data_IF_095980918566
#
_entry.id   IF_095980918566
#
_cell.length_a   1.000
_cell.length_b   1.000
_cell.length_c   1.000
_cell.angle_alpha   90.00
_cell.angle_beta   90.00
_cell.angle_gamma   90.00
#
_symmetry.space_group_name_H-M   'P 1'
#
loop_
_entity.id
_entity.type
_entity.pdbx_description
1 polymer ?
#
# COMPACT_ATOMS: atom_id res chain seq x y z
N UNK A 1 2.17 -9.28 19.78
CA UNK A 1 2.01 -8.67 18.31
C UNK A 1 3.73 -9.61 18.46
N UNK A 2 4.13 -10.03 17.39
CA UNK A 2 5.05 -10.41 16.23
C UNK A 2 5.66 -8.77 16.02
N UNK A 3 7.03 -7.98 16.42
CA UNK A 3 7.34 -6.60 15.64
C UNK A 3 7.78 -6.66 13.96
N UNK A 4 7.42 -6.00 13.44
CA UNK A 4 7.76 -5.79 11.97
C UNK A 4 8.62 -5.21 11.91
N UNK A 5 9.66 -6.26 11.11
CA UNK A 5 10.85 -5.66 11.26
C UNK A 5 10.92 -5.16 9.72
N UNK A 6 11.30 -3.74 9.71
CA UNK A 6 11.62 -2.77 8.30
C UNK A 6 11.66 -3.52 7.10
N UNK A 7 13.19 -4.34 7.69
CA UNK A 7 14.08 -4.79 6.77
C UNK A 7 13.91 -5.92 5.48
N UNK A 8 12.26 -6.28 5.53
CA UNK A 8 10.89 -7.67 5.19
C UNK A 8 10.68 -6.64 4.21
N UNK A 9 10.29 -5.28 4.44
CA UNK A 9 9.58 -4.40 2.85
C UNK A 9 10.27 -3.50 2.93
N UNK A 10 11.12 -3.41 1.99
CA UNK A 10 11.80 -2.53 1.46
C UNK A 10 11.63 -1.58 0.40
N UNK A 11 9.99 -2.66 -0.18
CA UNK A 11 9.54 -1.48 -1.60
C UNK A 11 8.29 -0.63 -1.01
N UNK A 12 7.82 -1.28 0.42
CA UNK A 12 7.18 -0.21 0.96
C UNK A 12 7.57 0.77 1.23
N UNK A 13 8.87 0.72 1.90
CA UNK A 13 9.35 1.96 2.27
C UNK A 13 9.98 2.71 1.54
N UNK A 14 10.56 1.89 0.39
CA UNK A 14 10.67 3.31 -0.81
C UNK A 14 9.60 3.66 -1.59
N UNK A 15 8.46 2.90 -1.75
CA UNK A 15 7.43 3.92 -2.29
C UNK A 15 6.66 4.73 -1.28
N UNK A 16 6.44 4.52 -0.18
CA UNK A 16 6.57 5.55 0.86
C UNK A 16 7.11 6.91 0.63
N UNK A 17 8.50 6.63 0.82
CA UNK A 17 9.46 7.86 0.85
C UNK A 17 9.10 8.53 -0.66
N UNK A 18 8.72 7.61 -1.72
CA UNK A 18 8.86 8.69 -3.17
C UNK A 18 7.29 8.59 -3.03
N UNK A 19 6.20 8.72 -2.57
CA UNK A 19 4.88 9.31 -1.86
C UNK A 19 4.78 10.40 -1.60
N UNK A 20 5.73 10.57 -0.24
CA UNK A 20 5.88 11.97 0.08
C UNK A 20 6.80 12.99 -0.56
N UNK A 21 7.63 12.34 -1.02
CA UNK A 21 8.25 13.21 -1.76
C UNK A 21 7.72 14.02 -2.67
N UNK A 22 6.68 13.13 -3.87
CA UNK A 22 5.64 13.40 -4.73
C UNK A 22 4.68 14.57 -4.55
N UNK A 23 4.30 13.90 -3.20
CA UNK A 23 3.23 15.25 -2.72
C UNK A 23 3.20 16.14 -1.95
N UNK A 24 4.37 16.44 -1.87
CA UNK A 24 5.02 17.75 -0.93
C UNK A 24 6.29 18.52 -1.60
N UNK A 25 6.80 18.11 -2.72
CA UNK A 25 7.40 18.74 -4.00
C UNK A 25 6.48 19.94 -4.59
N UNK A 26 6.80 20.71 -5.09
CA UNK A 26 6.00 22.14 -5.26
C UNK A 26 5.92 21.26 -6.91
N UNK A 27 4.84 21.87 -8.17
CA UNK A 27 4.80 21.25 -9.14
C UNK A 27 4.84 22.52 -9.78
N UNK A 28 6.23 22.58 -10.71
CA UNK A 28 5.94 23.59 -11.63
C UNK A 28 4.67 23.94 -12.52
N UNK A 29 4.36 24.86 -12.63
CA UNK A 29 3.08 25.24 -13.75
C UNK A 29 3.51 24.33 -15.19
N UNK A 30 2.76 23.96 -15.51
CA UNK A 30 2.32 22.96 -16.89
C UNK A 30 1.16 22.67 -17.55
N UNK A 31 1.11 22.77 -18.38
CA UNK A 31 -0.03 22.37 -19.48
C UNK A 31 -0.81 21.75 -18.94
N UNK A 32 -0.27 20.20 -17.77
CA UNK A 32 -0.96 19.50 -17.44
C UNK A 32 -1.92 19.74 -16.24
N UNK A 33 -1.75 20.80 -15.94
CA UNK A 33 -2.23 21.03 -14.58
C UNK A 33 -3.97 21.81 -15.22
N UNK A 34 -4.08 22.29 -16.58
CA UNK A 34 -5.30 22.62 -17.32
C UNK A 34 -5.99 20.82 -17.02
N UNK A 35 -5.77 19.85 -16.79
CA UNK A 35 -6.35 18.71 -16.79
C UNK A 35 -6.94 18.31 -14.96
N UNK A 36 -8.59 19.14 -15.40
CA UNK A 36 -8.97 18.80 -13.91
C UNK A 36 -9.04 17.52 -12.49
N UNK A 37 -8.77 16.75 -13.36
CA UNK A 37 -8.38 15.17 -12.57
C UNK A 37 -7.44 14.75 -12.43
N UNK A 38 -6.27 15.49 -13.00
CA UNK A 38 -4.71 14.76 -13.08
C UNK A 38 -4.21 14.38 -11.79
N UNK A 39 -4.37 15.30 -11.09
CA UNK A 39 -3.89 15.10 -9.68
C UNK A 39 -4.85 13.84 -8.96
N UNK A 40 -5.86 13.60 -9.55
CA UNK A 40 -6.95 12.82 -8.10
C UNK A 40 -6.65 11.28 -9.28
N UNK A 41 -6.13 11.59 -10.56
CA UNK A 41 -5.94 10.13 -11.12
C UNK A 41 -4.33 9.94 -10.57
N UNK A 42 -3.33 10.72 -10.10
CA UNK A 42 -2.33 10.40 -9.43
C UNK A 42 -2.19 9.84 -7.75
N UNK A 43 -3.14 10.59 -7.27
CA UNK A 43 -3.22 10.23 -6.04
C UNK A 43 -4.12 8.52 -6.30
N UNK A 44 -5.04 8.34 -6.67
CA UNK A 44 -5.55 6.62 -6.90
C UNK A 44 -4.23 5.99 -7.62
N UNK A 45 -3.72 6.41 -8.70
CA UNK A 45 -2.67 5.38 -8.94
C UNK A 45 -1.45 5.30 -7.66
N UNK A 46 -0.83 6.22 -7.38
CA UNK A 46 0.19 5.99 -6.36
C UNK A 46 -0.08 5.21 -5.15
N UNK A 47 -1.76 5.16 -4.45
CA UNK A 47 -1.95 4.36 -3.34
C UNK A 47 -2.79 3.23 -3.52
N UNK A 48 -2.91 3.12 -4.67
CA UNK A 48 -3.33 1.39 -5.58
C UNK A 48 -2.13 1.21 -5.40
N UNK A 49 -1.03 1.75 -6.16
CA UNK A 49 0.47 1.01 -6.25
C UNK A 49 1.21 0.45 -4.80
N UNK A 50 0.83 1.77 -3.85
CA UNK A 50 1.86 1.18 -2.59
C UNK A 50 0.64 0.02 -1.91
N UNK A 51 -0.41 0.25 -2.11
CA UNK A 51 -1.32 -1.18 -1.35
C UNK A 51 -1.11 -1.98 -1.97
N UNK A 52 -0.67 -2.74 -3.69
CA UNK A 52 -0.18 -3.58 -4.11
C UNK A 52 0.67 -4.05 -3.50
N UNK A 53 2.19 -3.21 -3.29
CA UNK A 53 3.32 -3.48 -3.10
C UNK A 53 3.55 -3.91 -1.70
N UNK A 54 2.42 -3.44 -1.02
CA UNK A 54 2.40 -3.83 0.41
C UNK A 54 2.04 -5.47 0.53
N UNK A 55 0.66 -5.59 0.10
CA UNK A 55 0.45 -7.19 -0.32
C UNK A 55 1.24 -7.63 -0.74
N UNK A 56 1.75 -7.77 -1.78
CA UNK A 56 3.30 -8.53 -2.38
C UNK A 56 4.12 -9.10 -1.57
N UNK A 57 4.75 -8.07 -0.71
CA UNK A 57 5.87 -7.77 0.44
C UNK A 57 4.81 -8.87 1.54
N UNK A 58 3.42 -8.72 1.62
CA UNK A 58 2.71 -9.56 3.10
C UNK A 58 3.04 -11.03 2.72
N UNK A 59 2.70 -11.29 1.21
CA UNK A 59 2.59 -12.59 0.92
C UNK A 59 3.90 -13.05 0.90
N UNK A 60 5.13 -12.65 0.14
CA UNK A 60 6.22 -12.93 0.45
C UNK A 60 6.81 -13.48 1.98
N UNK A 61 6.42 -12.61 3.12
CA UNK A 61 7.18 -13.02 4.01
C UNK A 61 5.83 -14.11 4.94
N UNK A 62 4.60 -13.93 4.67
CA UNK A 62 4.23 -15.31 4.97
C UNK A 62 4.27 -16.53 4.56
N UNK A 63 4.43 -16.87 2.96
CA UNK A 63 5.64 -17.89 2.45
C UNK A 63 6.56 -18.38 2.64
N UNK A 64 7.60 -17.31 3.39
CA UNK A 64 8.75 -17.34 4.16
C UNK A 64 8.71 -17.76 5.28
N UNK A 65 7.72 -16.85 5.80
CA UNK A 65 7.42 -17.80 7.62
C UNK A 65 6.75 -19.32 7.19
N UNK A 66 5.81 -19.87 6.43
CA UNK A 66 5.67 -21.34 6.34
C UNK A 66 6.50 -21.94 5.90
N UNK A 67 7.32 -21.98 4.78
CA UNK A 67 8.66 -22.63 4.71
C UNK A 67 9.45 -22.85 5.58
N UNK A 68 9.62 -21.90 6.86
CA UNK A 68 10.85 -21.89 7.79
C UNK A 68 9.96 -22.83 9.04
N UNK A 69 8.62 -22.31 9.14
CA UNK A 69 7.86 -23.27 10.13
C UNK A 69 7.99 -24.61 9.85
N UNK A 70 7.60 -25.10 7.83
CA UNK A 70 7.59 -26.26 7.69
C UNK A 70 9.10 -27.24 7.92
N UNK A 71 10.23 -26.56 7.65
CA UNK A 71 11.44 -26.87 7.95
C UNK A 71 12.33 -27.24 9.70
N UNK A 72 11.20 -26.48 10.48
CA UNK A 72 11.74 -26.29 11.62
C UNK A 72 10.66 -28.08 12.00
N UNK A 73 9.33 -28.06 11.92
CA UNK A 73 8.38 -29.46 11.97
C UNK A 73 7.60 -29.67 10.85
N UNK A 74 8.23 -30.52 10.58
CA UNK A 74 7.23 -30.83 9.30
C UNK A 74 6.20 -31.74 9.93
N UNK A 75 5.31 -32.04 10.81
CA UNK A 75 4.43 -31.91 11.42
C UNK A 75 3.60 -30.89 11.29
N UNK A 76 4.20 -29.28 11.27
CA UNK A 76 3.51 -28.22 11.69
C UNK A 76 2.60 -28.71 10.07
N UNK A 77 1.10 -28.03 10.29
CA UNK A 77 0.15 -27.79 9.92
C UNK A 77 0.11 -26.45 9.07
N UNK A 78 0.57 -26.13 7.92
CA UNK A 78 0.98 -25.01 7.06
C UNK A 78 -0.28 -24.16 7.47
N UNK A 79 0.11 -22.77 8.54
CA UNK A 79 -1.00 -22.21 8.62
C UNK A 79 -1.39 -21.77 7.52
N UNK A 80 -2.58 -22.02 7.92
CA UNK A 80 -4.07 -21.46 6.95
C UNK A 80 -3.44 -19.63 6.78
N UNK A 81 -3.15 -19.12 5.45
CA UNK A 81 -3.36 -17.81 5.25
C UNK A 81 -4.41 -17.30 4.90
N UNK A 82 -5.33 -16.93 6.33
CA UNK A 82 -6.47 -16.32 6.31
C UNK A 82 -5.78 -14.66 5.44
N UNK A 83 -6.49 -15.06 4.25
CA UNK A 83 -6.43 -13.71 3.07
C UNK A 83 -6.98 -12.63 3.82
N UNK A 84 -7.92 -12.85 4.38
CA UNK A 84 -8.73 -11.50 5.26
C UNK A 84 -8.21 -11.33 6.26
N UNK A 85 -7.02 -11.32 7.07
CA UNK A 85 -6.58 -11.39 8.30
C UNK A 85 -6.62 -9.95 8.46
N UNK A 86 -6.63 -9.44 9.46
CA UNK A 86 -6.81 -8.36 10.66
C UNK A 86 -5.63 -7.67 9.99
N UNK A 87 -4.56 -8.15 10.19
CA UNK A 87 -3.65 -8.00 9.34
C UNK A 87 -3.28 -7.17 8.41
N UNK A 88 -3.76 -7.77 6.97
CA UNK A 88 -4.22 -7.25 5.79
C UNK A 88 -5.14 -6.14 5.85
N UNK A 89 -6.18 -6.13 6.17
CA UNK A 89 -7.04 -4.98 6.84
C UNK A 89 -6.23 -3.66 7.04
N UNK A 90 -5.39 -3.49 8.15
CA UNK A 90 -4.99 -3.19 8.78
C UNK A 90 -4.13 -2.34 7.60
N UNK A 91 -2.82 -3.51 7.64
CA UNK A 91 -1.52 -2.55 7.11
C UNK A 91 -1.77 -2.78 5.53
N UNK A 92 -2.46 -3.91 4.60
CA UNK A 92 -2.89 -3.07 3.71
C UNK A 92 -3.67 -2.59 2.63
N UNK A 93 -4.85 -2.19 4.21
CA UNK A 93 -6.00 -1.27 4.24
C UNK A 93 -5.89 0.05 4.36
N UNK A 94 -5.85 -0.14 5.91
CA UNK A 94 -6.34 1.07 6.72
C UNK A 94 -4.90 1.97 6.56
N UNK A 95 -3.89 1.21 6.84
CA UNK A 95 -2.20 1.94 6.96
C UNK A 95 -2.30 2.92 5.81
N UNK A 96 -2.59 2.82 4.28
CA UNK A 96 -2.22 3.60 3.69
C UNK A 96 -3.53 4.52 3.41
N UNK A 97 -4.73 4.07 3.52
CA UNK A 97 -5.79 5.43 3.28
C UNK A 97 -5.43 6.45 4.53
N UNK A 98 -4.80 6.14 5.80
CA UNK A 98 -4.38 7.20 7.06
C UNK A 98 -3.41 7.88 6.20
N UNK A 99 -2.26 7.52 5.68
CA UNK A 99 -1.43 7.97 5.17
C UNK A 99 -1.71 8.99 4.51
N UNK A 100 -2.79 8.80 3.30
CA UNK A 100 -3.23 9.57 2.61
C UNK A 100 -3.68 11.00 3.25
N UNK A 101 -4.55 10.77 4.22
CA UNK A 101 -5.67 11.77 5.44
C UNK A 101 -4.18 13.11 5.28
N UNK A 102 -2.94 12.18 6.07
CA UNK A 102 -1.73 12.80 6.94
C UNK A 102 -1.13 13.16 5.45
N UNK A 103 -0.85 13.48 4.75
CA UNK A 103 -0.28 13.91 3.83
C UNK A 103 -1.43 14.93 3.14
N UNK A 104 -2.57 15.14 2.73
CA UNK A 104 -3.54 16.12 2.53
C UNK A 104 -3.42 17.00 4.01
N UNK A 105 -3.60 16.68 5.45
CA UNK A 105 -3.18 18.19 6.39
C UNK A 105 -1.83 18.48 6.33
N UNK A 106 -0.74 17.51 5.86
CA UNK A 106 0.59 17.95 5.37
C UNK A 106 0.42 19.43 4.86
N UNK A 107 -0.15 18.87 3.48
CA UNK A 107 -0.08 20.06 2.30
C UNK A 107 -0.89 20.97 2.88
N UNK A 108 -1.96 20.92 3.39
CA UNK A 108 -2.78 22.40 3.85
C UNK A 108 -1.86 22.72 4.85
N UNK A 109 -0.90 22.40 6.02
CA UNK A 109 -0.59 23.14 6.64
C UNK A 109 0.52 23.85 6.63
N UNK A 110 1.66 22.39 6.00
CA UNK A 110 2.60 22.79 6.19
C UNK A 110 3.49 23.34 5.10
N UNK A 111 2.56 23.83 3.72
CA UNK A 111 2.94 24.12 2.50
C UNK A 111 3.30 25.38 2.13
N UNK A 112 2.92 26.32 3.05
CA UNK A 112 2.47 27.96 2.97
C UNK A 112 2.06 27.99 1.63
N UNK A 113 1.27 27.34 1.54
CA UNK A 113 0.07 27.77 0.12
C UNK A 113 0.46 26.93 -1.07
N UNK A 114 1.77 26.37 -1.12
CA UNK A 114 2.46 26.24 -2.37
C UNK A 114 1.61 24.55 -2.96
N UNK A 115 0.85 24.38 -1.93
CA UNK A 115 -0.18 22.85 -1.87
C UNK A 115 -1.38 23.27 -1.34
N UNK A 116 -2.64 22.97 -1.71
CA UNK A 116 -3.70 22.67 -0.79
C UNK A 116 -3.84 21.72 -0.56
N UNK A 117 -4.35 20.87 0.87
CA UNK A 117 -5.16 19.60 1.20
C UNK A 117 -6.49 19.60 0.20
N UNK A 118 -6.64 18.86 -0.65
CA UNK A 118 -8.16 18.48 -0.84
C UNK A 118 -8.93 17.12 -0.21
N UNK A 119 -9.54 17.41 0.29
CA UNK A 119 -10.76 16.11 0.49
C UNK A 119 -11.15 15.16 -0.36
N UNK A 120 -10.87 15.99 -1.95
CA UNK A 120 -11.00 14.63 -2.85
C UNK A 120 -10.31 14.13 -3.34
N UNK A 121 -8.46 14.09 -2.98
CA UNK A 121 -7.35 12.97 -3.42
C UNK A 121 -7.56 12.41 -2.40
N UNK A 122 -7.82 13.09 -0.82
CA UNK A 122 -8.07 11.73 0.41
C UNK A 122 -8.86 10.78 -0.26
N UNK A 123 -10.19 11.06 -0.96
CA UNK A 123 -11.24 10.24 -1.44
C UNK A 123 -10.88 9.45 -2.96
N UNK A 124 -9.49 9.84 -3.63
CA UNK A 124 -8.94 9.28 -4.65
C UNK A 124 -8.25 8.12 -3.88
N UNK A 125 -6.69 8.82 -2.92
CA UNK A 125 -6.29 7.61 -1.96
C UNK A 125 -7.03 6.34 -1.73
N UNK A 126 -8.55 6.75 -1.35
CA UNK A 126 -9.40 5.93 -0.87
C UNK A 126 -9.67 4.42 -2.00
N UNK A 127 -10.07 5.05 -2.66
CA UNK A 127 -10.29 4.05 -4.13
C UNK A 127 -9.29 3.32 -4.77
N UNK A 128 -8.10 4.11 -4.71
CA UNK A 128 -6.79 3.99 -4.91
C UNK A 128 -6.82 2.63 -3.93
N UNK A 129 -6.61 2.88 -2.85
CA UNK A 129 -6.06 1.71 -1.99
C UNK A 129 -6.95 0.45 -1.96
N UNK A 130 -8.43 0.63 -2.44
CA UNK A 130 -9.37 -0.57 -2.58
C UNK A 130 -9.39 -1.13 -3.47
N UNK A 131 -8.87 -0.61 -4.64
CA UNK A 131 -8.45 -1.16 -6.29
C UNK A 131 -6.88 -2.21 -6.03
N UNK A 132 -6.21 -1.38 -5.24
CA UNK A 132 -4.45 -2.24 -4.69
C UNK A 132 -4.92 -3.38 -3.87
N UNK A 133 -6.35 -3.22 -3.12
CA UNK A 133 -6.45 -4.42 -2.05
C UNK A 133 -7.47 -5.75 -2.93
N UNK A 134 -8.28 -4.91 -4.17
CA UNK A 134 -8.91 -6.34 -4.53
C UNK A 134 -7.80 -6.69 -5.77
N UNK A 135 -6.66 -6.25 -6.12
CA UNK A 135 -5.71 -6.92 -6.83
C UNK A 135 -5.13 -8.12 -5.94
N UNK A 136 -4.45 -7.10 -4.58
CA UNK A 136 -3.82 -7.91 -3.54
C UNK A 136 -4.69 -9.51 -3.72
N UNK A 137 -6.12 -9.53 -3.17
CA UNK A 137 -6.92 -10.61 -3.11
C UNK A 137 -6.62 -11.44 -4.38
N UNK A 138 -6.44 -11.21 -5.45
CA UNK A 138 -6.27 -11.56 -6.69
C UNK A 138 -5.14 -12.72 -6.76
N UNK A 139 -4.32 -11.85 -6.23
CA UNK A 139 -3.05 -12.23 -6.26
C UNK A 139 -2.60 -13.49 -5.57
N UNK A 140 -3.52 -13.33 -4.53
CA UNK A 140 -3.25 -14.29 -3.32
C UNK A 140 -3.95 -15.39 -3.41
N UNK A 141 -5.21 -15.72 -4.31
CA UNK A 141 -6.05 -16.81 -4.55
C UNK A 141 -4.69 -17.02 -5.79
N UNK A 142 -4.62 -16.58 -6.94
CA UNK A 142 -3.58 -17.42 -8.03
C UNK A 142 -2.40 -18.22 -7.10
N UNK A 143 -1.60 -17.19 -6.30
CA UNK A 143 -0.54 -18.18 -5.33
C UNK A 143 -0.70 -19.30 -4.58
N UNK A 144 -2.04 -18.96 -4.35
CA UNK A 144 -2.51 -20.31 -3.74
C UNK A 144 -2.95 -21.81 -4.63
N UNK A 145 -3.09 -21.43 -5.42
CA UNK A 145 -3.71 -22.35 -6.76
C UNK A 145 -2.58 -23.21 -7.18
N UNK A 146 -1.72 -22.21 -7.38
CA UNK A 146 -0.18 -23.14 -8.30
C UNK A 146 0.94 -23.55 -7.08
N UNK A 147 0.20 -23.94 -5.85
CA UNK A 147 0.88 -24.53 -4.51
C UNK A 147 0.46 -25.72 -4.55
N UNK A 148 -0.24 -25.90 -5.73
CA UNK A 148 -1.34 -27.39 -5.57
C UNK A 148 -1.55 -28.35 -6.66
N UNK A 149 -0.47 -28.23 -7.49
CA UNK A 149 0.25 -28.60 -8.63
C UNK A 149 1.44 -29.35 -8.23
#
# INVERSE_FOLDING_TARGET
MKKIKLTHYPLTALAVVVIWTLCLIPIPETPLNQISLIDKWTHLVLFGGLTVIIWAEMLRDDKRRTKEAVYSDPKALSPSSKILSRRYALWGGLAPWLMGGLIEIVQATCTHGVRSGDPIDFMADGVGVLLGMAIGILLARFASTSNKG
#
